data_IF_976385942683
#
_entry.id   IF_976385942683
#
_cell.length_a   1.000
_cell.length_b   1.000
_cell.length_c   1.000
_cell.angle_alpha   90.00
_cell.angle_beta   90.00
_cell.angle_gamma   90.00
#
_symmetry.space_group_name_H-M   'P 1'
#
loop_
_entity.id
_entity.type
_entity.pdbx_description
1 polymer ?
#
# COMPACT_ATOMS: atom_id res chain seq x y z
N UNK A 1 -7.05 -12.82 -10.64
CA UNK A 1 -5.75 -11.79 -10.97
C UNK A 1 -5.90 -10.82 -9.73
N UNK A 2 -6.32 -9.77 -10.65
CA UNK A 2 -6.45 -8.73 -9.62
C UNK A 2 -6.25 -8.52 -8.51
N UNK A 3 -7.49 -9.31 -7.73
CA UNK A 3 -7.35 -8.97 -6.18
C UNK A 3 -6.03 -9.68 -5.47
N UNK A 4 -5.47 -10.80 -6.28
CA UNK A 4 -4.04 -11.20 -5.41
C UNK A 4 -3.01 -10.51 -5.70
N UNK A 5 -2.64 -9.71 -7.07
CA UNK A 5 -1.92 -8.43 -7.24
C UNK A 5 -1.99 -7.72 -5.79
N UNK A 6 -3.69 -7.12 -5.74
CA UNK A 6 -3.63 -6.02 -4.88
C UNK A 6 -3.38 -6.74 -3.27
N UNK A 7 -3.35 -7.75 -3.30
CA UNK A 7 -2.84 -7.98 -1.88
C UNK A 7 -2.05 -8.13 -1.39
N UNK A 8 -0.72 -8.67 -2.86
CA UNK A 8 0.33 -8.52 -2.57
C UNK A 8 1.31 -7.13 -2.65
N UNK A 9 0.41 -6.02 -3.16
CA UNK A 9 0.70 -4.45 -2.88
C UNK A 9 0.36 -4.65 -2.18
N UNK A 10 -0.39 -4.59 -1.39
CA UNK A 10 -0.59 -3.98 0.03
C UNK A 10 0.17 -4.78 0.97
N UNK A 11 0.68 -5.96 1.20
CA UNK A 11 1.72 -6.39 1.66
C UNK A 11 2.92 -5.70 1.13
N UNK A 12 3.49 -5.21 0.31
CA UNK A 12 4.76 -4.32 0.16
C UNK A 12 4.51 -2.98 0.28
N UNK A 13 3.37 -2.37 0.73
CA UNK A 13 3.11 -1.32 1.59
C UNK A 13 3.34 -1.37 2.77
N UNK A 14 2.96 -2.05 3.41
CA UNK A 14 3.78 -2.62 4.85
C UNK A 14 4.92 -3.00 5.26
N UNK A 15 5.65 -3.40 4.43
CA UNK A 15 6.77 -3.38 4.26
C UNK A 15 8.13 -2.37 4.19
N UNK A 16 6.90 -1.59 2.97
CA UNK A 16 8.37 -0.09 2.70
C UNK A 16 8.26 0.89 4.15
N UNK A 17 6.72 0.72 4.38
CA UNK A 17 6.43 1.60 5.92
C UNK A 17 7.22 0.91 7.09
N UNK A 18 7.45 0.05 7.53
CA UNK A 18 7.56 -0.67 8.39
C UNK A 18 9.69 -0.42 8.50
N UNK A 19 9.88 -0.93 6.80
CA UNK A 19 11.49 -0.38 6.94
C UNK A 19 11.67 1.05 6.80
N UNK A 20 10.83 1.63 6.33
CA UNK A 20 11.52 3.61 6.35
C UNK A 20 11.12 4.31 8.09
N UNK A 21 10.19 3.35 8.94
CA UNK A 21 10.23 3.49 10.19
C UNK A 21 11.36 3.15 11.40
N UNK A 22 11.95 2.14 10.97
CA UNK A 22 13.08 1.81 11.54
C UNK A 22 14.58 2.12 11.02
N UNK A 23 14.19 3.14 9.93
CA UNK A 23 15.35 3.51 9.38
C UNK A 23 16.22 4.34 10.40
N UNK A 24 17.77 3.95 10.66
CA UNK A 24 18.66 4.33 11.30
C UNK A 24 19.29 5.81 10.92
N UNK A 25 19.36 6.97 11.75
CA UNK A 25 20.22 7.98 11.16
C UNK A 25 21.66 8.01 11.31
N UNK A 26 22.07 8.72 10.41
CA UNK A 26 23.44 8.94 10.43
C UNK A 26 24.64 9.46 11.34
N UNK A 27 25.21 9.78 11.51
CA UNK A 27 26.26 10.67 12.67
C UNK A 27 25.97 11.89 12.11
N UNK A 28 26.29 12.22 10.77
CA UNK A 28 25.94 13.29 10.39
C UNK A 28 24.34 14.00 10.72
N UNK A 29 23.44 13.29 10.59
CA UNK A 29 22.18 13.81 10.60
C UNK A 29 21.98 14.04 12.57
N UNK A 30 22.34 13.11 13.09
CA UNK A 30 22.47 13.29 14.88
C UNK A 30 22.84 14.45 15.43
N UNK A 31 24.28 14.88 14.59
CA UNK A 31 25.02 16.19 15.29
C UNK A 31 23.81 17.34 14.31
N UNK A 32 23.57 16.89 13.22
CA UNK A 32 22.79 18.30 12.15
C UNK A 32 21.19 18.65 13.22
N UNK A 33 20.48 17.60 13.66
CA UNK A 33 19.63 17.43 14.83
C UNK A 33 19.70 18.11 15.81
N UNK A 34 20.91 17.66 16.80
CA UNK A 34 21.54 17.98 18.03
C UNK A 34 21.33 19.57 17.75
N UNK A 35 22.31 19.76 16.96
CA UNK A 35 22.80 21.39 16.64
C UNK A 35 21.40 22.41 16.58
N UNK A 36 20.37 21.83 15.83
CA UNK A 36 19.33 22.50 15.71
C UNK A 36 18.37 22.38 16.40
N UNK A 37 17.83 21.33 17.50
CA UNK A 37 16.76 21.27 18.62
C UNK A 37 17.31 21.87 20.07
N UNK A 38 18.93 21.59 20.10
CA UNK A 38 19.44 21.43 21.46
C UNK A 38 20.38 22.53 21.90
N UNK A 39 21.74 23.11 21.15
CA UNK A 39 22.73 24.13 21.09
C UNK A 39 22.27 25.19 21.65
N UNK A 40 21.11 26.14 21.20
CA UNK A 40 19.96 27.03 21.83
C UNK A 40 20.36 26.56 23.34
N UNK A 41 19.94 25.62 23.63
CA UNK A 41 19.94 25.64 25.16
C UNK A 41 20.72 25.52 25.91
N UNK A 42 22.00 25.03 25.22
CA UNK A 42 23.25 25.18 25.85
C UNK A 42 23.95 26.26 26.28
N UNK A 43 23.10 27.78 25.32
CA UNK A 43 24.13 28.69 25.22
C UNK A 43 22.84 29.45 26.05
N UNK A 44 21.78 29.04 26.56
CA UNK A 44 20.84 29.74 27.73
C UNK A 44 19.77 30.28 27.13
N UNK A 45 19.45 30.19 25.62
CA UNK A 45 18.43 30.36 25.15
C UNK A 45 17.16 29.23 24.65
N UNK A 46 16.58 28.81 25.88
CA UNK A 46 15.88 27.59 26.02
C UNK A 46 14.20 28.07 24.92
N UNK A 47 13.81 28.68 25.07
CA UNK A 47 12.74 29.25 24.03
C UNK A 47 12.46 29.50 22.59
N UNK A 48 13.81 29.26 21.84
CA UNK A 48 14.31 29.78 20.53
C UNK A 48 14.19 28.84 19.73
N UNK A 49 12.30 28.37 19.10
CA UNK A 49 12.45 27.44 17.76
C UNK A 49 13.75 28.00 16.38
N UNK A 50 14.51 26.33 15.51
CA UNK A 50 15.07 26.72 14.82
C UNK A 50 14.18 27.49 13.66
N UNK A 51 15.04 28.70 12.56
CA UNK A 51 14.22 29.32 11.65
C UNK A 51 13.92 28.34 10.42
N UNK A 52 12.80 28.14 9.59
CA UNK A 52 12.44 27.25 8.51
C UNK A 52 13.16 27.21 7.84
N UNK A 53 14.03 27.68 7.15
CA UNK A 53 15.13 27.42 6.19
C UNK A 53 16.28 26.42 6.78
N UNK A 54 16.42 26.56 8.22
CA UNK A 54 17.41 25.69 9.10
C UNK A 54 17.14 24.32 9.20
N UNK A 55 16.19 24.65 9.70
CA UNK A 55 14.88 23.29 9.82
C UNK A 55 15.17 22.80 8.81
N UNK A 56 14.19 22.88 7.25
CA UNK A 56 14.51 22.38 5.95
C UNK A 56 15.65 21.75 5.67
N UNK A 57 16.70 22.80 6.03
CA UNK A 57 18.21 22.21 5.46
C UNK A 57 18.92 20.66 6.10
N UNK A 58 18.52 20.72 7.42
CA UNK A 58 18.85 19.75 8.45
C UNK A 58 17.74 18.34 8.30
N UNK A 59 16.77 18.70 8.21
CA UNK A 59 15.44 17.74 8.12
C UNK A 59 15.63 17.08 6.39
N UNK A 60 15.79 18.02 4.84
CA UNK A 60 15.97 17.14 4.07
C UNK A 60 17.80 16.36 3.70
N UNK A 61 18.53 16.91 4.54
CA UNK A 61 19.51 15.90 4.75
C UNK A 61 19.61 15.06 5.38
N UNK A 62 18.72 14.46 6.54
CA UNK A 62 18.32 13.86 7.54
C UNK A 62 17.71 12.61 6.66
N UNK A 63 16.69 12.66 5.76
CA UNK A 63 16.12 12.44 4.93
C UNK A 63 16.37 12.21 3.91
N UNK A 64 17.35 12.49 3.47
CA UNK A 64 17.86 12.40 1.72
C UNK A 64 17.55 11.10 1.49
N UNK A 65 17.94 10.19 1.84
CA UNK A 65 18.10 8.27 1.07
C UNK A 65 16.36 7.91 1.06
N UNK A 66 15.45 8.62 2.32
CA UNK A 66 14.09 7.98 2.40
C UNK A 66 13.57 9.29 1.28
N UNK A 67 13.98 10.19 0.81
CA UNK A 67 12.82 11.26 -0.33
C UNK A 67 13.41 10.63 -1.89
N UNK A 68 14.20 9.44 -1.56
CA UNK A 68 14.04 9.08 -3.20
C UNK A 68 12.87 7.76 -3.81
N UNK A 69 12.34 7.04 -2.48
CA UNK A 69 11.21 6.69 -2.30
C UNK A 69 10.44 6.97 -2.87
N UNK A 70 10.05 8.49 -2.95
CA UNK A 70 8.47 9.18 -2.98
C UNK A 70 7.99 9.27 -4.57
N UNK A 71 9.35 9.17 -5.58
CA UNK A 71 8.97 9.05 -6.86
C UNK A 71 8.21 7.77 -7.39
N UNK A 72 9.03 6.74 -6.51
CA UNK A 72 7.83 5.32 -7.13
C UNK A 72 6.57 4.93 -5.94
N UNK A 73 6.75 5.63 -4.48
CA UNK A 73 5.46 5.41 -3.89
C UNK A 73 4.69 5.87 -4.22
N UNK A 74 4.20 7.21 -4.70
CA UNK A 74 3.62 8.10 -5.74
C UNK A 74 2.86 7.18 -6.86
N UNK A 75 3.77 6.58 -7.57
CA UNK A 75 3.64 5.98 -8.52
C UNK A 75 2.53 4.61 -8.09
N UNK A 76 3.03 4.01 -6.89
CA UNK A 76 2.74 2.64 -5.98
C UNK A 76 1.31 2.49 -5.86
N UNK A 77 0.52 4.18 -5.15
CA UNK A 77 -0.72 4.87 -4.90
C UNK A 77 -1.51 4.61 -6.01
N UNK A 78 -1.13 5.09 -6.95
CA UNK A 78 -1.66 5.80 -8.22
C UNK A 78 -2.10 4.12 -9.05
N UNK A 79 -1.07 3.51 -8.86
CA UNK A 79 -1.12 2.17 -9.48
C UNK A 79 -2.59 1.51 -9.02
N UNK A 80 -2.44 1.46 -7.62
CA UNK A 80 -3.07 0.02 -6.59
C UNK A 80 -4.62 0.96 -6.42
N UNK A 81 -4.69 2.30 -6.65
CA UNK A 81 -6.16 3.48 -7.04
C UNK A 81 -6.53 2.63 -7.95
N UNK A 82 -5.88 2.81 -9.23
CA UNK A 82 -6.52 2.19 -10.51
C UNK A 82 -6.87 1.06 -10.47
N UNK A 83 -5.70 -0.07 -9.90
CA UNK A 83 -6.48 -1.89 -9.75
C UNK A 83 -7.34 -1.83 -9.05
N UNK A 84 -7.63 -1.21 -8.29
CA UNK A 84 -8.97 -1.06 -6.99
C UNK A 84 -9.94 -0.61 -7.65
N UNK A 85 -10.02 0.65 -8.65
CA UNK A 85 -11.23 0.93 -9.01
C UNK A 85 -11.27 -0.32 -10.21
N UNK A 86 -10.69 -0.62 -10.62
CA UNK A 86 -11.17 -1.61 -11.68
C UNK A 86 -11.40 -3.21 -11.36
N UNK A 87 -11.30 -3.42 -10.06
CA UNK A 87 -11.86 -4.00 -9.28
C UNK A 87 -13.41 -4.20 -9.07
N UNK A 88 -14.24 -5.03 -10.35
CA UNK A 88 -15.63 -4.91 -10.37
C UNK A 88 -16.50 -5.87 -10.83
N UNK A 89 -17.48 -6.38 -10.76
CA UNK A 89 -18.18 -7.82 -11.60
C UNK A 89 -17.08 -9.10 -11.36
N UNK A 90 -17.28 -9.86 -12.37
CA UNK A 90 -16.13 -10.78 -12.52
C UNK A 90 -14.98 -11.02 -12.00
N UNK A 91 -14.53 -9.50 -11.76
CA UNK A 91 -12.72 -9.70 -11.11
C UNK A 91 -13.27 -9.27 -9.32
N UNK A 92 -14.70 -9.01 -8.83
CA UNK A 92 -14.95 -8.93 -7.60
C UNK A 92 -15.19 -10.27 -6.97
N UNK A 93 -14.47 -10.36 -5.72
CA UNK A 93 -14.14 -11.65 -5.23
C UNK A 93 -15.50 -11.86 -4.80
N UNK A 94 -16.56 -11.05 -4.01
CA UNK A 94 -17.18 -10.78 -3.19
C UNK A 94 -18.10 -10.77 -4.34
N UNK A 95 -18.35 -10.26 -5.63
CA UNK A 95 -19.32 -10.89 -6.10
C UNK A 95 -19.57 -12.49 -6.52
N UNK A 96 -18.14 -12.45 -7.78
CA UNK A 96 -17.92 -14.05 -7.56
C UNK A 96 -18.31 -14.88 -6.39
N UNK A 97 -18.04 -14.66 -5.57
CA UNK A 97 -18.58 -15.87 -4.57
C UNK A 97 -20.15 -15.45 -4.16
N UNK A 98 -20.79 -14.77 -4.10
CA UNK A 98 -22.09 -14.44 -3.86
C UNK A 98 -22.62 -15.34 -5.02
N UNK A 99 -22.67 -15.54 -6.11
CA UNK A 99 -23.01 -15.99 -7.25
C UNK A 99 -22.34 -17.12 -7.31
N UNK A 100 -21.67 -18.02 -6.88
CA UNK A 100 -21.28 -19.18 -7.02
C UNK A 100 -22.52 -20.01 -7.39
N UNK A 101 -22.90 -20.12 -5.82
CA UNK A 101 -24.70 -21.17 -6.08
C UNK A 101 -25.07 -21.22 -7.60
N UNK A 102 -25.49 -19.82 -7.64
CA UNK A 102 -26.30 -19.83 -9.15
C UNK A 102 -25.56 -20.78 -10.41
N UNK A 103 -24.18 -20.15 -10.15
CA UNK A 103 -23.49 -20.68 -11.04
C UNK A 103 -23.24 -22.67 -11.49
N UNK A 104 -23.42 -22.89 -10.11
CA UNK A 104 -23.07 -24.23 -9.90
C UNK A 104 -24.74 -24.54 -10.22
N UNK A 105 -25.84 -24.21 -10.12
CA UNK A 105 -27.19 -24.61 -10.34
C UNK A 105 -27.53 -24.59 -11.84
N UNK A 106 -26.80 -23.65 -12.61
CA UNK A 106 -26.90 -23.14 -13.61
C UNK A 106 -26.06 -24.36 -14.56
N UNK A 107 -25.34 -24.70 -13.96
CA UNK A 107 -23.87 -26.41 -14.24
C UNK A 107 -24.90 -27.62 -14.55
N UNK A 108 -25.58 -27.82 -13.10
CA UNK A 108 -26.29 -28.96 -12.70
C UNK A 108 -27.62 -28.69 -14.28
N UNK A 109 -28.01 -27.58 -13.99
CA UNK A 109 -29.24 -27.38 -14.93
C UNK A 109 -28.82 -28.39 -16.42
N UNK A 110 -28.29 -27.22 -16.92
CA UNK A 110 -26.93 -27.66 -18.29
C UNK A 110 -27.10 -28.85 -18.20
N UNK A 111 -26.19 -29.60 -17.80
CA UNK A 111 -26.20 -30.97 -17.27
C UNK A 111 -27.27 -32.24 -17.55
N UNK A 112 -28.15 -31.52 -16.42
CA UNK A 112 -29.76 -32.21 -16.65
C UNK A 112 -30.59 -32.51 -18.07
N UNK A 113 -30.20 -31.11 -18.38
CA UNK A 113 -30.95 -30.73 -19.74
C UNK A 113 -30.48 -31.52 -21.42
N UNK A 114 -28.74 -31.53 -21.24
CA UNK A 114 -28.27 -32.06 -21.97
C UNK A 114 -27.88 -33.57 -21.88
N UNK A 115 -27.85 -34.43 -20.56
CA UNK A 115 -26.95 -35.26 -20.44
C UNK A 115 -28.03 -36.68 -21.05
N UNK A 116 -29.47 -36.60 -21.59
CA UNK A 116 -29.58 -37.55 -22.21
C UNK A 116 -29.23 -37.55 -23.59
N UNK A 117 -28.74 -36.45 -23.91
CA UNK A 117 -28.40 -36.45 -25.53
C UNK A 117 -26.65 -36.88 -25.66
N UNK A 118 -26.19 -35.89 -24.64
CA UNK A 118 -24.42 -36.78 -23.75
C UNK A 118 -24.38 -37.78 -23.89
N UNK A 119 -25.52 -38.60 -23.40
CA UNK A 119 -25.42 -40.18 -23.22
C UNK A 119 -25.50 -40.96 -23.89
N UNK A 120 -25.98 -40.39 -24.93
CA UNK A 120 -26.60 -41.52 -25.90
C UNK A 120 -25.04 -41.39 -27.15
N UNK A 121 -24.66 -40.24 -27.02
CA UNK A 121 -23.62 -39.61 -28.44
C UNK A 121 -22.51 -40.54 -27.59
N UNK A 122 -22.57 -40.70 -26.24
CA UNK A 122 -21.37 -40.95 -25.27
C UNK A 122 -21.43 -42.85 -25.47
N UNK A 123 -22.45 -43.79 -25.59
CA UNK A 123 -22.93 -44.91 -25.91
C UNK A 123 -22.53 -45.48 -27.11
N UNK A 124 -23.00 -44.58 -28.24
CA UNK A 124 -22.56 -44.34 -29.63
C UNK A 124 -21.10 -44.89 -29.93
N UNK A 125 -20.31 -43.71 -29.19
CA UNK A 125 -18.85 -43.62 -29.56
C UNK A 125 -17.62 -44.70 -28.20
N UNK A 126 -18.34 -45.27 -27.79
CA UNK A 126 -17.27 -46.00 -26.72
C UNK A 126 -18.68 -46.85 -25.95
N UNK A 127 -19.51 -47.10 -26.79
CA UNK A 127 -20.40 -48.63 -26.51
C UNK A 127 -20.90 -48.44 -24.99
N UNK A 128 -22.17 -49.23 -24.80
CA UNK A 128 -22.70 -49.58 -23.25
C UNK A 128 -21.67 -50.05 -22.21
N UNK A 129 -22.22 -48.97 -20.99
CA UNK A 129 -21.75 -49.13 -19.54
C UNK A 129 -21.53 -51.07 -19.19
N UNK A 130 -21.41 -51.57 -19.35
CA UNK A 130 -21.05 -52.83 -18.29
C UNK A 130 -21.06 -52.31 -16.94
N UNK A 131 -22.08 -52.65 -16.54
CA UNK A 131 -22.57 -52.29 -14.74
C UNK A 131 -22.10 -53.79 -14.08
N UNK A 132 -20.99 -53.50 -13.10
CA UNK A 132 -21.00 -55.04 -12.63
C UNK A 132 -21.96 -54.78 -10.97
N UNK A 133 -22.77 -55.52 -11.02
CA UNK A 133 -23.49 -55.26 -9.82
C UNK A 133 -22.62 -55.12 -8.80
N UNK A 134 -23.08 -53.52 -7.81
CA UNK A 134 -22.67 -53.30 -6.89
C UNK A 134 -23.05 -54.07 -5.89
N UNK A 135 -21.83 -54.65 -5.03
CA UNK A 135 -22.27 -55.67 -3.54
C UNK A 135 -23.03 -54.37 -2.88
N UNK A 136 -24.11 -54.92 -2.81
CA UNK A 136 -25.39 -54.03 -1.68
C UNK A 136 -24.98 -53.77 -0.34
N UNK A 137 -23.51 -52.62 -0.11
CA UNK A 137 -23.54 -52.18 1.25
C UNK A 137 -24.77 -51.58 1.89
N UNK A 138 -26.00 -51.76 2.24
CA UNK A 138 -27.26 -51.37 2.60
C UNK A 138 -27.03 -49.76 3.10
N UNK A 139 -27.10 -49.00 1.92
CA UNK A 139 -27.36 -47.58 1.80
C UNK A 139 -28.60 -47.06 1.30
N UNK A 140 -30.10 -47.46 2.19
CA UNK A 140 -31.31 -46.92 1.66
C UNK A 140 -30.65 -45.38 1.52
N UNK A 141 -31.17 -44.43 0.31
CA UNK A 141 -31.12 -43.18 -0.09
C UNK A 141 -32.19 -43.08 1.09
N UNK A 142 -32.31 -41.86 1.89
CA UNK A 142 -33.27 -41.70 2.95
C UNK A 142 -33.69 -40.55 1.60
N UNK A 143 -35.34 -40.77 1.26
CA UNK A 143 -36.35 -40.04 0.55
C UNK A 143 -36.76 -38.84 1.29
N UNK A 144 -35.34 -38.23 2.48
CA UNK A 144 -36.22 -36.71 2.57
C UNK A 144 -35.67 -36.12 1.49
N UNK A 145 -36.85 -35.60 1.19
CA UNK A 145 -37.48 -34.37 0.26
C UNK A 145 -37.16 -32.92 1.02
N UNK A 146 -36.20 -33.12 1.66
CA UNK A 146 -35.91 -31.55 2.32
C UNK A 146 -35.40 -30.78 1.40
N UNK A 147 -36.20 -30.50 0.21
CA UNK A 147 -36.04 -28.68 -0.04
C UNK A 147 -35.49 -27.94 0.50
N UNK A 148 -33.88 -27.87 0.72
CA UNK A 148 -32.91 -27.36 1.21
C UNK A 148 -33.04 -26.36 -0.52
N UNK A 149 -33.77 -25.37 -0.86
CA UNK A 149 -33.72 -24.28 -1.43
C UNK A 149 -32.24 -23.54 -0.29
N UNK A 150 -31.71 -23.12 -1.67
CA UNK A 150 -30.04 -22.83 -0.47
C UNK A 150 -30.97 -21.18 -0.16
N UNK A 151 -30.89 -20.88 0.81
CA UNK A 151 -31.68 -19.64 1.46
C UNK A 151 -30.56 -18.76 0.53
N UNK A 152 -31.08 -18.01 -0.09
CA UNK A 152 -30.35 -16.84 -0.77
C UNK A 152 -29.90 -15.50 0.71
N UNK A 153 -29.01 -15.59 1.37
CA UNK A 153 -28.82 -14.46 2.31
C UNK A 153 -29.29 -13.23 1.89
N UNK A 154 -30.33 -12.62 1.82
CA UNK A 154 -30.94 -11.33 1.69
C UNK A 154 -29.92 -10.54 2.15
N UNK A 155 -29.66 -9.54 1.83
CA UNK A 155 -28.33 -8.40 2.21
C UNK A 155 -29.40 -7.30 2.83
N UNK A 156 -28.77 -7.78 4.28
CA UNK A 156 -29.23 -5.97 4.82
C UNK A 156 -28.36 -5.84 5.55
N UNK A 157 -27.22 -4.69 5.29
CA UNK A 157 -26.59 -3.69 6.16
C UNK A 157 -25.43 -4.19 6.52
N UNK A 158 -24.66 -5.10 5.78
CA UNK A 158 -23.07 -5.22 6.03
C UNK A 158 -22.15 -4.59 5.13
N UNK A 159 -21.26 -4.04 5.85
CA UNK A 159 -20.35 -3.47 5.03
C UNK A 159 -19.50 -4.25 4.08
N UNK A 160 -19.35 -3.85 3.08
CA UNK A 160 -19.34 -4.67 1.71
C UNK A 160 -17.49 -4.86 1.80
N UNK A 161 -16.98 -5.59 1.12
CA UNK A 161 -15.79 -5.81 0.63
C UNK A 161 -15.62 -4.52 -0.11
N UNK A 162 -16.04 -4.43 -1.20
CA UNK A 162 -15.60 -3.35 -2.18
C UNK A 162 -16.09 -2.30 -1.88
N UNK A 163 -16.70 -1.30 -0.22
CA UNK A 163 -16.85 -0.22 0.29
C UNK A 163 -15.61 -0.08 1.38
N UNK A 164 -14.97 -1.47 2.09
CA UNK A 164 -14.02 -1.30 2.59
C UNK A 164 -12.81 -0.98 1.99
N UNK A 165 -12.64 -1.68 0.67
CA UNK A 165 -11.51 -1.10 -0.07
C UNK A 165 -11.49 -0.17 -0.86
N UNK A 166 -12.67 1.15 -1.10
CA UNK A 166 -12.61 2.47 -1.89
C UNK A 166 -12.17 2.91 -0.11
N UNK A 167 -12.90 2.83 0.69
CA UNK A 167 -12.33 3.55 1.84
C UNK A 167 -11.05 3.76 2.20
N UNK A 168 -10.24 2.50 2.39
CA UNK A 168 -8.65 2.45 2.82
C UNK A 168 -8.13 3.14 1.60
N UNK A 169 -8.31 3.17 0.06
CA UNK A 169 -7.64 3.66 -0.92
C UNK A 169 -8.09 5.25 -0.68
N UNK A 170 -9.16 5.78 -0.71
CA UNK A 170 -8.90 6.59 0.04
C UNK A 170 -8.25 7.41 0.56
N UNK A 171 -8.04 6.63 2.10
CA UNK A 171 -7.35 7.12 3.16
C UNK A 171 -6.25 7.38 3.14
N UNK A 172 -5.25 5.82 1.87
CA UNK A 172 -4.30 5.98 1.84
C UNK A 172 -3.53 6.82 1.01
N UNK A 173 -4.64 7.52 -0.26
CA UNK A 173 -3.77 9.17 -0.77
C UNK A 173 -3.83 9.92 -0.76
N UNK A 174 -4.73 9.98 0.94
CA UNK A 174 -3.95 11.34 2.00
C UNK A 174 -2.01 11.61 2.08
N UNK A 175 -1.57 9.66 2.19
CA UNK A 175 -0.21 9.82 2.30
C UNK A 175 0.86 9.81 1.02
N UNK A 176 -0.44 10.17 -0.39
CA UNK A 176 0.73 10.09 -1.56
C UNK A 176 1.59 10.64 -1.80
N UNK A 177 2.20 11.99 -0.87
CA UNK A 177 3.32 12.37 -0.70
C UNK A 177 4.22 12.68 0.37
N UNK A 178 4.02 11.67 1.16
CA UNK A 178 4.89 11.21 2.74
C UNK A 178 5.81 11.48 2.35
N UNK A 179 6.61 10.56 1.68
CA UNK A 179 8.20 10.80 1.41
C UNK A 179 9.41 11.71 1.20
N UNK A 180 8.32 12.33 0.31
CA UNK A 180 8.66 14.01 -0.54
C UNK A 180 8.27 15.10 0.07
N UNK A 181 7.12 15.08 1.41
CA UNK A 181 6.49 16.10 2.12
C UNK A 181 6.95 15.92 3.56
N UNK A 182 7.82 15.16 4.04
CA UNK A 182 7.91 14.88 5.53
C UNK A 182 8.70 15.76 6.47
N UNK A 183 9.71 16.38 5.43
CA UNK A 183 10.75 17.31 6.40
C UNK A 183 9.93 18.90 6.20
N UNK A 184 8.84 18.88 5.37
CA UNK A 184 8.34 20.37 5.23
C UNK A 184 7.56 20.47 6.48
N UNK A 185 6.85 19.14 6.18
CA UNK A 185 5.79 18.51 7.69
C UNK A 185 5.74 19.02 8.84
N UNK A 186 7.23 18.55 9.13
CA UNK A 186 7.87 18.18 10.24
C UNK A 186 8.46 19.74 10.84
N UNK A 187 8.62 20.34 9.77
CA UNK A 187 9.12 21.36 9.94
C UNK A 187 7.65 22.99 10.35
N UNK A 188 6.89 22.50 9.11
CA UNK A 188 5.90 23.53 9.60
C UNK A 188 4.85 23.41 11.02
N UNK A 189 4.81 21.88 11.09
CA UNK A 189 3.98 21.44 12.25
C UNK A 189 4.54 21.91 13.31
N UNK A 190 5.99 21.17 14.02
CA UNK A 190 6.51 21.33 15.11
C UNK A 190 7.64 21.78 15.58
N UNK A 191 8.31 21.58 14.29
CA UNK A 191 10.30 21.83 14.75
C UNK A 191 10.25 23.58 14.47
N UNK A 192 10.06 24.30 13.43
CA UNK A 192 10.43 25.63 13.17
C UNK A 192 9.30 26.88 13.88
N UNK A 193 10.28 27.63 13.90
CA UNK A 193 9.60 28.98 14.45
C UNK A 193 8.46 29.74 13.22
N UNK A 194 7.10 30.16 13.44
CA UNK A 194 6.48 30.79 12.54
C UNK A 194 6.96 31.54 11.58
N UNK A 195 7.00 31.92 10.61
CA UNK A 195 7.30 33.37 9.72
C UNK A 195 7.40 34.71 10.56
N UNK A 196 8.74 35.24 10.34
CA UNK A 196 8.40 36.61 10.89
C UNK A 196 8.78 36.78 12.43
N UNK A 197 8.67 35.66 12.98
CA UNK A 197 9.90 35.39 14.52
C UNK A 197 11.30 35.72 13.90
N UNK A 198 11.82 36.23 15.48
CA UNK A 198 13.57 35.61 15.48
C UNK A 198 13.89 34.42 15.65
N UNK A 199 14.27 34.10 15.44
CA UNK A 199 14.75 32.31 15.64
C UNK A 199 16.30 31.88 15.40
N UNK A 200 16.38 30.26 15.88
CA UNK A 200 17.58 29.89 16.05
C UNK A 200 18.32 29.18 14.32
N UNK A 201 19.34 29.88 14.62
CA UNK A 201 19.76 29.53 12.85
C UNK A 201 21.64 28.30 13.18
N UNK A 202 21.54 27.91 14.34
CA UNK A 202 22.62 27.14 14.66
C UNK A 202 23.65 27.46 15.18
N UNK A 203 23.58 28.96 15.31
CA UNK A 203 24.52 29.78 15.44
C UNK A 203 24.09 31.16 16.69
N UNK A 204 23.33 31.92 16.48
CA UNK A 204 23.03 32.99 16.77
C UNK A 204 21.15 32.92 16.92
N UNK A 205 20.35 33.63 17.63
CA UNK A 205 19.32 34.39 17.41
C UNK A 205 19.11 35.46 16.82
N UNK A 206 18.43 34.92 15.33
CA UNK A 206 18.64 35.94 13.92
C UNK A 206 16.77 36.15 13.93
N UNK A 207 17.23 37.53 12.57
CA UNK A 207 15.34 37.94 12.12
C UNK A 207 15.09 36.25 10.65
N UNK A 208 16.20 35.88 10.23
CA UNK A 208 15.85 34.90 9.41
C UNK A 208 17.13 34.37 9.05
N UNK A 209 17.41 33.13 8.24
CA UNK A 209 18.10 32.16 7.53
C UNK A 209 18.41 32.74 6.55
N UNK A 210 19.96 32.42 6.47
CA UNK A 210 20.45 33.56 5.39
C UNK A 210 20.95 32.40 4.10
N UNK A 211 21.16 31.09 4.39
CA UNK A 211 21.34 30.08 3.80
C UNK A 211 20.36 29.29 2.50
N UNK A 212 20.89 29.36 1.44
CA UNK A 212 19.98 28.46 0.52
C UNK A 212 19.29 27.38 0.89
N UNK A 213 17.88 27.32 0.75
CA UNK A 213 16.79 25.98 1.30
C UNK A 213 17.43 25.01 0.07
N UNK A 214 18.09 23.58 0.53
CA UNK A 214 18.19 22.71 -0.71
C UNK A 214 16.93 22.15 -0.70
N UNK A 215 16.61 21.40 -2.23
CA UNK A 215 15.63 20.43 -2.63
C UNK A 215 15.80 19.11 -1.82
N UNK A 216 14.60 18.43 -2.43
CA UNK A 216 14.32 16.80 -1.10
C UNK A 216 15.45 16.16 -2.16
N UNK A 217 15.92 14.61 -1.94
CA UNK A 217 16.81 13.67 -2.65
C UNK A 217 18.22 13.87 -1.98
N UNK A 218 18.90 13.04 -2.39
CA UNK A 218 20.35 12.82 -2.13
C UNK A 218 20.53 13.94 -3.14
N UNK A 219 20.53 13.86 -4.20
CA UNK A 219 21.47 14.92 -5.35
C UNK A 219 21.53 16.12 -4.92
N UNK A 220 20.54 16.53 -4.35
CA UNK A 220 20.19 18.18 -3.76
C UNK A 220 20.73 18.22 -2.93
N UNK A 221 21.39 17.14 -1.85
CA UNK A 221 22.02 17.61 -0.94
C UNK A 221 23.98 17.63 -0.84
N UNK A 222 23.89 17.96 -2.36
CA UNK A 222 25.56 18.07 -2.34
C UNK A 222 26.09 19.45 -2.18
N UNK A 223 24.92 20.17 -2.06
CA UNK A 223 25.22 21.82 -1.98
C UNK A 223 24.60 22.17 -0.38
N UNK A 224 24.31 21.33 0.17
CA UNK A 224 23.44 21.12 1.64
C UNK A 224 24.68 21.59 2.83
N UNK A 225 23.98 23.09 3.44
CA UNK A 225 25.44 23.44 4.17
C UNK A 225 25.19 22.79 5.56
N UNK A 226 24.10 22.12 5.91
CA UNK A 226 23.92 21.43 7.50
C UNK A 226 24.41 20.35 7.44
N UNK A 227 23.88 19.86 6.51
CA UNK A 227 23.89 18.11 7.11
C UNK A 227 24.49 17.66 5.88
N UNK A 228 26.17 16.68 5.68
CA UNK A 228 26.78 15.61 4.71
C UNK A 228 26.13 14.81 4.56
N UNK A 229 25.74 14.38 3.37
CA UNK A 229 24.67 13.32 2.82
C UNK A 229 25.82 12.14 2.37
N UNK A 230 26.14 11.04 2.72
CA UNK A 230 26.91 10.31 2.07
C UNK A 230 26.36 9.18 0.63
N UNK A 231 26.63 8.74 -0.34
CA UNK A 231 26.00 8.04 -1.36
C UNK A 231 24.39 7.78 -0.63
N UNK A 232 24.16 6.09 -1.61
CA UNK A 232 23.16 6.00 -1.36
C UNK A 232 22.77 4.92 -0.65
N UNK A 233 21.93 4.31 0.36
CA UNK A 233 21.34 3.75 1.46
C UNK A 233 20.81 2.15 0.69
N UNK A 234 21.76 1.06 0.60
CA UNK A 234 21.38 0.04 0.50
C UNK A 234 19.85 -0.20 0.37
N UNK A 235 19.48 -0.07 1.96
CA UNK A 235 18.19 -0.89 2.05
C UNK A 235 17.04 0.07 1.57
N UNK A 236 17.27 1.01 1.08
CA UNK A 236 16.34 1.85 0.41
C UNK A 236 16.08 1.65 -0.74
N UNK A 237 17.38 1.27 -1.80
CA UNK A 237 17.53 0.84 -2.76
C UNK A 237 17.15 -0.22 -3.29
N UNK A 238 16.50 -1.43 -2.18
CA UNK A 238 15.86 -2.77 -2.27
C UNK A 238 14.69 -2.21 -1.73
N UNK A 239 14.30 -1.66 -1.51
CA UNK A 239 12.36 -1.36 -1.26
C UNK A 239 12.23 -0.74 -2.73
N UNK A 240 13.18 0.47 -2.77
CA UNK A 240 12.51 1.12 -4.67
C UNK A 240 12.76 0.27 -5.28
N UNK A 241 13.62 -0.96 -5.29
CA UNK A 241 12.83 -1.69 -6.55
C UNK A 241 12.25 -3.02 -6.34
N UNK A 242 11.81 -3.46 -5.35
CA UNK A 242 10.52 -3.63 -5.09
C UNK A 242 9.21 -2.80 -5.51
N UNK A 243 9.45 -1.43 -4.98
CA UNK A 243 8.45 -0.59 -5.64
C UNK A 243 7.80 -0.08 -7.27
N UNK A 244 9.18 -0.52 -7.48
CA UNK A 244 9.81 -0.27 -8.87
C UNK A 244 8.48 -1.71 -9.83
N UNK A 245 9.49 -3.10 -9.36
CA UNK A 245 8.53 -4.52 -9.97
C UNK A 245 6.90 -4.62 -9.53
N UNK A 246 6.49 -3.87 -8.13
CA UNK A 246 5.21 -4.10 -8.29
C UNK A 246 4.06 -3.15 -9.13
N UNK A 247 4.92 -2.15 -9.25
CA UNK A 247 4.05 -0.91 -10.08
C UNK A 247 4.01 -1.70 -11.35
N UNK A 248 5.10 -2.44 -12.21
CA UNK A 248 4.96 -3.19 -12.98
C UNK A 248 3.86 -3.95 -13.26
N UNK A 249 3.54 -5.15 -12.30
CA UNK A 249 2.55 -5.95 -11.98
C UNK A 249 1.06 -5.01 -11.93
N UNK A 250 1.10 -4.30 -11.27
CA UNK A 250 0.07 -3.51 -11.11
C UNK A 250 -0.74 -2.81 -12.36
N UNK A 251 0.19 -2.10 -12.87
CA UNK A 251 0.16 -1.65 -14.57
C UNK A 251 -0.18 -2.92 -15.52
N UNK A 252 -0.09 -4.28 -15.49
CA UNK A 252 -0.41 -5.43 -16.00
C UNK A 252 1.07 -5.48 -17.12
N UNK A 253 1.81 -4.89 -16.79
CA UNK A 253 2.94 -5.26 -17.67
C UNK A 253 4.20 -6.33 -17.11
#
# INVERSE_FOLDING_TARGET
MASHVFLQALNLGIEVINTTDHLQYTKECSRGLLKMQYCSHCQGLTNRKPCMGYCLNVMRGCLANMAEIDLHWREYIRSLEELSNGIHGAYDIEQVLFNLHSLVNDAIMNAQINGPKLSAMVNKACGHPIRKPAESSGYQPDVYSEKHGLKIIQKENEETLSSRRKEFINSLRLYRTLYGGLADQLCASDLAAADGLVCWNGEDVVKSYTHRVVGNGIKAQSSNPEVKVKGTDPVINQIIDKLKHINQSLQGK
#
